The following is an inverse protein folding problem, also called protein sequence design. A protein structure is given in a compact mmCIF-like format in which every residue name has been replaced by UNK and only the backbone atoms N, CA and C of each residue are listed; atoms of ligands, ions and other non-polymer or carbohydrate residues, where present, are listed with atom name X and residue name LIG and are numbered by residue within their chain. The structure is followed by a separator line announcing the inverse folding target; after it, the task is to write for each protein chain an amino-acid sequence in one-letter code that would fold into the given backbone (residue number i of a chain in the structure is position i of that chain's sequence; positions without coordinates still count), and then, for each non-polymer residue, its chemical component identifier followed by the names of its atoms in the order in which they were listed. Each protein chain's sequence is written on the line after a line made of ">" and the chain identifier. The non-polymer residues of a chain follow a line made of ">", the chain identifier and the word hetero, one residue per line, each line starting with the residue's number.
data_IF_947342132633
#
_entry.id   IF_947342132633
#
_cell.length_a   1.000
_cell.length_b   1.000
_cell.length_c   1.000
_cell.angle_alpha   90.00
_cell.angle_beta   90.00
_cell.angle_gamma   90.00
#
_symmetry.space_group_name_H-M   'P 1'
#
loop_
_entity.id
_entity.type
_entity.pdbx_description
1 polymer ?
#
# COMPACT_ATOMS: atom_id res chain seq x y z
N UNK A 1 5.20 -4.18 14.69
CA UNK A 1 5.29 -3.04 14.36
C UNK A 1 6.35 -2.90 12.83
N UNK A 2 6.18 -1.53 12.49
CA UNK A 2 6.65 -1.50 11.27
C UNK A 2 7.79 -1.22 10.74
N UNK A 3 9.10 -1.90 11.88
CA UNK A 3 10.01 -1.34 12.02
C UNK A 3 11.28 -1.67 10.77
N UNK A 4 10.75 -2.84 9.70
CA UNK A 4 11.18 -3.04 8.48
C UNK A 4 11.50 -1.38 7.38
N UNK A 5 10.14 -0.87 7.59
CA UNK A 5 9.83 0.47 6.44
C UNK A 5 10.00 1.39 7.42
N UNK A 6 10.48 1.59 8.21
CA UNK A 6 10.77 2.99 9.17
C UNK A 6 11.63 3.17 10.16
N UNK A 7 12.55 3.95 10.38
CA UNK A 7 13.29 3.83 11.47
C UNK A 7 12.67 4.37 12.54
N UNK A 8 13.08 4.49 14.05
CA UNK A 8 12.49 5.19 14.90
C UNK A 8 11.73 6.73 15.35
N UNK A 9 12.59 7.25 14.58
CA UNK A 9 11.94 8.49 14.81
C UNK A 9 11.72 8.77 13.16
N UNK A 10 10.80 7.76 12.73
CA UNK A 10 9.68 7.64 12.00
C UNK A 10 10.07 8.47 10.04
N UNK A 11 11.46 8.12 10.12
CA UNK A 11 11.95 8.27 8.91
C UNK A 11 11.92 6.96 7.86
N UNK A 12 11.49 7.01 6.65
CA UNK A 12 11.59 6.02 5.81
C UNK A 12 12.39 5.61 5.26
N UNK A 13 12.45 3.97 5.44
CA UNK A 13 13.71 3.32 5.23
C UNK A 13 13.75 2.84 3.64
N UNK A 14 14.57 2.37 3.20
CA UNK A 14 14.40 1.95 1.51
C UNK A 14 14.02 0.25 2.03
N UNK A 15 13.19 0.02 1.77
CA UNK A 15 11.62 -0.95 0.98
C UNK A 15 11.11 -1.31 0.19
N UNK A 16 12.14 -1.73 -1.16
CA UNK A 16 11.82 -1.67 -2.61
C UNK A 16 10.97 -3.28 -2.70
N UNK A 17 9.88 -2.59 -3.72
CA UNK A 17 9.24 -4.14 -4.06
C UNK A 17 8.17 -3.76 -5.32
N UNK A 18 6.76 -4.55 -5.38
CA UNK A 18 6.33 -4.49 -6.49
C UNK A 18 4.80 -4.64 -5.71
N UNK A 19 3.69 -3.93 -7.05
CA UNK A 19 2.42 -3.97 -6.24
C UNK A 19 1.20 -3.30 -7.49
N UNK A 20 0.16 -4.31 -7.22
CA UNK A 20 -1.01 -3.97 -8.03
C UNK A 20 -1.95 -2.56 -7.45
N UNK A 21 -1.85 -1.49 -8.03
CA UNK A 21 -2.49 -0.43 -6.93
C UNK A 21 -3.13 0.50 -7.99
N UNK A 22 -4.25 1.00 -7.33
CA UNK A 22 -4.93 2.13 -8.14
C UNK A 22 -4.25 3.71 -6.75
N UNK A 23 -3.77 4.70 -7.58
CA UNK A 23 -3.11 5.79 -7.35
C UNK A 23 -3.76 6.73 -6.92
N UNK A 24 -4.07 7.10 -5.91
CA UNK A 24 -5.70 7.74 -5.71
C UNK A 24 -5.41 9.63 -5.57
N UNK A 25 -3.54 9.63 -5.29
CA UNK A 25 -3.56 11.44 -5.13
C UNK A 25 -4.27 12.02 -5.94
N UNK A 26 -4.39 11.70 -7.54
CA UNK A 26 -5.12 12.50 -8.38
C UNK A 26 -6.89 12.99 -7.97
N UNK A 27 -6.89 12.29 -6.83
CA UNK A 27 -8.29 12.41 -6.70
C UNK A 27 -8.73 13.12 -5.27
N UNK A 28 -9.02 14.58 -5.51
CA UNK A 28 -8.82 15.69 -4.46
C UNK A 28 -10.32 14.95 -3.34
N UNK A 29 -11.21 14.59 -4.19
CA UNK A 29 -12.30 14.36 -2.39
C UNK A 29 -11.09 12.80 -1.75
N UNK A 30 -10.46 11.94 -2.23
CA UNK A 30 -9.53 11.18 -1.46
C UNK A 30 -8.51 11.97 -0.74
N UNK A 31 -7.81 12.73 -1.47
CA UNK A 31 -6.75 13.70 -0.84
C UNK A 31 -7.14 14.45 0.50
N UNK A 32 -8.31 14.94 0.20
CA UNK A 32 -8.42 15.84 1.09
C UNK A 32 -9.25 14.87 2.44
N UNK A 33 -9.53 14.40 2.33
CA UNK A 33 -9.61 13.34 3.17
C UNK A 33 -8.78 12.99 4.40
N UNK A 34 -8.29 12.40 3.49
CA UNK A 34 -6.23 11.77 3.75
C UNK A 34 -5.84 12.57 4.74
N UNK A 35 -6.00 14.03 4.01
CA UNK A 35 -4.71 15.28 4.82
C UNK A 35 -5.43 15.62 6.01
N UNK A 36 -6.76 15.66 6.27
CA UNK A 36 -7.67 16.05 7.09
C UNK A 36 -7.34 14.82 8.65
N UNK A 37 -7.53 13.97 8.39
CA UNK A 37 -6.96 12.54 8.81
C UNK A 37 -5.74 12.61 9.59
N UNK A 38 -4.97 12.97 8.34
CA UNK A 38 -3.27 13.02 9.08
C UNK A 38 -3.39 14.24 9.81
N UNK A 39 -3.06 15.12 9.59
CA UNK A 39 -3.80 16.99 10.47
C UNK A 39 -4.12 16.51 12.10
N UNK A 40 -5.31 15.46 12.00
CA UNK A 40 -5.73 14.96 13.65
C UNK A 40 -4.56 14.38 13.87
N UNK A 41 -4.19 13.01 13.12
CA UNK A 41 -3.05 12.28 13.88
C UNK A 41 -1.64 12.74 14.27
N UNK A 42 -1.31 14.02 13.69
CA UNK A 42 -0.33 14.72 13.52
C UNK A 42 -0.11 15.55 14.80
N UNK A 43 -1.79 16.12 15.32
CA UNK A 43 -2.33 16.58 16.49
C UNK A 43 -2.28 15.96 17.84
N UNK A 44 -2.04 14.62 17.98
CA UNK A 44 -1.74 13.74 19.32
C UNK A 44 -0.43 13.64 19.65
N UNK A 45 -0.60 14.33 21.21
CA UNK A 45 -0.25 14.09 22.13
C UNK A 45 1.61 13.52 22.16
N UNK A 46 1.20 12.17 21.41
CA UNK A 46 2.26 10.97 20.79
C UNK A 46 2.40 10.91 19.58
N UNK A 47 2.19 11.92 18.60
CA UNK A 47 2.54 12.14 17.20
C UNK A 47 3.53 11.01 16.58
N UNK A 48 4.68 11.50 17.40
CA UNK A 48 5.85 11.19 17.22
C UNK A 48 6.29 9.25 16.87
N UNK A 49 5.17 8.54 17.41
CA UNK A 49 4.82 7.08 17.36
C UNK A 49 4.09 6.55 16.46
N UNK A 50 3.95 7.80 15.52
CA UNK A 50 3.45 7.31 13.56
C UNK A 50 4.44 8.52 12.81
N UNK A 51 4.57 6.99 11.69
CA UNK A 51 4.86 8.12 10.31
C UNK A 51 4.07 8.11 9.27
N UNK A 52 3.78 9.36 9.30
CA UNK A 52 2.77 10.23 8.29
C UNK A 52 3.45 9.90 7.14
N UNK A 53 2.15 9.40 6.17
CA UNK A 53 2.88 9.06 4.53
C UNK A 53 2.87 10.41 3.63
N UNK A 54 3.45 10.59 2.53
CA UNK A 54 3.23 11.26 2.17
C UNK A 54 1.89 11.49 0.93
N UNK A 55 1.40 12.64 0.40
CA UNK A 55 0.01 12.23 -0.27
C UNK A 55 0.12 11.60 -1.48
N UNK A 56 1.75 11.85 -1.73
CA UNK A 56 1.62 11.54 -3.42
C UNK A 56 1.97 9.99 -3.35
N UNK A 57 2.09 9.24 -1.97
CA UNK A 57 1.72 7.36 -1.72
C UNK A 57 0.76 7.44 -1.44
N UNK A 58 -0.06 8.11 -1.46
CA UNK A 58 -2.21 7.57 -1.30
C UNK A 58 -2.44 6.71 -2.38
N UNK A 59 -2.44 5.45 -2.15
CA UNK A 59 -3.51 4.49 -3.26
C UNK A 59 -4.44 3.34 -2.46
N UNK A 60 -4.91 2.68 -3.38
CA UNK A 60 -5.68 1.79 -2.89
C UNK A 60 -4.69 -0.03 -3.41
N UNK A 61 -4.23 -0.87 -2.56
CA UNK A 61 -3.55 -1.90 -2.78
C UNK A 61 -4.86 -2.72 -3.25
N UNK A 62 -4.70 -3.42 -5.25
CA UNK A 62 -5.56 -4.09 -5.37
C UNK A 62 -5.28 -5.43 -5.01
N UNK A 63 -3.61 -5.69 -5.08
CA UNK A 63 -3.52 -7.12 -5.15
C UNK A 63 -1.37 -6.94 -4.89
N UNK A 64 -1.89 -7.40 -3.80
CA UNK A 64 -0.19 -7.46 -3.11
C UNK A 64 0.84 -8.52 -3.91
N UNK A 65 2.30 -7.82 -4.68
CA UNK A 65 3.30 -8.44 -5.30
C UNK A 65 4.37 -8.63 -4.17
N UNK A 66 5.72 -8.31 -4.46
CA UNK A 66 6.82 -8.73 -3.57
C UNK A 66 7.51 -7.70 -2.92
N UNK A 67 8.31 -8.10 -2.35
CA UNK A 67 9.30 -6.84 -1.50
C UNK A 67 10.40 -7.65 -1.06
N UNK A 68 11.11 -7.12 -1.23
CA UNK A 68 12.89 -7.09 -1.14
C UNK A 68 13.10 -7.91 0.17
N UNK A 69 12.42 -7.37 1.26
CA UNK A 69 12.49 -8.54 2.61
C UNK A 69 11.34 -9.36 3.30
N UNK A 70 10.41 -9.59 2.05
CA UNK A 70 9.68 -10.83 2.58
C UNK A 70 9.87 -12.30 1.71
N UNK A 71 10.93 -12.45 1.91
CA UNK A 71 11.28 -13.67 0.81
C UNK A 71 11.03 -15.05 1.31
N UNK A 72 10.03 -15.44 1.49
CA UNK A 72 9.38 -16.64 2.09
C UNK A 72 8.71 -17.41 1.56
N UNK A 73 8.94 -18.55 0.61
CA UNK A 73 7.65 -19.60 -0.23
C UNK A 73 6.28 -19.30 -0.03
N UNK A 74 5.71 -18.73 1.19
CA UNK A 74 4.61 -18.37 1.58
C UNK A 74 4.03 -16.84 1.07
N UNK A 75 5.09 -16.28 0.82
CA UNK A 75 4.85 -14.82 0.55
C UNK A 75 5.61 -14.34 -0.62
N UNK A 76 6.46 -15.51 -1.38
CA UNK A 76 6.61 -15.35 -2.95
C UNK A 76 5.69 -16.13 -4.00
N UNK A 77 6.58 -15.73 -5.37
CA UNK A 77 5.17 -16.63 -6.52
C UNK A 77 5.92 -17.48 -6.41
N UNK A 78 5.34 -18.92 -6.65
CA UNK A 78 5.96 -19.97 -6.74
C UNK A 78 6.63 -20.26 -8.10
N UNK A 79 6.64 -19.42 -9.39
CA UNK A 79 7.09 -19.12 -10.60
C UNK A 79 8.92 -18.66 -10.72
N UNK A 80 8.94 -18.33 -9.44
CA UNK A 80 10.49 -17.40 -9.49
C UNK A 80 11.51 -17.53 -8.36
N UNK A 81 12.45 -17.90 -8.34
CA UNK A 81 13.24 -18.08 -7.63
C UNK A 81 13.40 -17.14 -6.37
N UNK A 82 13.66 -17.89 -5.08
CA UNK A 82 13.40 -16.71 -3.95
C UNK A 82 14.78 -15.63 -3.78
N UNK A 83 15.72 -16.09 -4.59
CA UNK A 83 17.28 -15.08 -4.81
C UNK A 83 17.07 -14.21 -6.18
N UNK A 84 15.45 -14.34 -6.69
CA UNK A 84 15.77 -13.79 -7.68
C UNK A 84 16.15 -11.76 -7.72
N UNK A 85 16.20 -10.95 -8.82
CA UNK A 85 16.72 -9.33 -8.65
C UNK A 85 15.79 -8.73 -8.67
N UNK A 86 15.55 -7.11 -8.19
CA UNK A 86 14.21 -7.22 -8.16
C UNK A 86 13.92 -6.57 -9.84
N UNK A 87 14.76 -6.21 -10.19
CA UNK A 87 14.48 -5.75 -11.88
C UNK A 87 14.22 -7.05 -12.77
N UNK A 88 14.65 -8.27 -12.41
CA UNK A 88 13.53 -9.58 -12.75
C UNK A 88 12.56 -10.12 -12.43
N UNK A 89 12.49 -9.67 -11.33
CA UNK A 89 10.99 -9.29 -10.70
C UNK A 89 10.08 -8.86 -11.21
N UNK A 90 10.49 -7.46 -11.56
CA UNK A 90 9.60 -6.74 -11.97
C UNK A 90 9.08 -7.01 -13.61
N UNK A 91 10.04 -6.86 -14.50
CA UNK A 91 10.02 -7.59 -15.97
C UNK A 91 9.21 -9.10 -15.89
N UNK A 92 9.60 -10.06 -15.12
CA UNK A 92 8.40 -10.88 -15.16
C UNK A 92 6.96 -10.28 -14.65
N UNK A 93 6.90 -9.68 -13.73
CA UNK A 93 5.37 -9.80 -13.76
C UNK A 93 4.48 -8.14 -14.80
N UNK A 94 5.43 -7.58 -14.88
CA UNK A 94 5.30 -6.92 -16.63
C UNK A 94 4.93 -7.55 -17.47
N UNK A 95 5.62 -8.74 -18.33
CA UNK A 95 5.63 -9.89 -18.78
C UNK A 95 4.34 -10.46 -18.59
N UNK A 96 4.34 -10.88 -17.31
CA UNK A 96 2.43 -11.66 -17.21
C UNK A 96 1.63 -10.82 -16.78
N UNK A 97 1.41 -9.91 -17.10
CA UNK A 97 0.36 -8.60 -16.84
C UNK A 97 -0.04 -8.13 -17.97
N UNK A 98 0.80 -7.85 -19.13
CA UNK A 98 0.72 -7.38 -20.36
C UNK A 98 -0.70 -8.02 -20.87
N UNK A 99 -0.88 -9.07 -21.09
CA UNK A 99 -1.87 -9.67 -21.71
C UNK A 99 -3.20 -9.61 -20.61
N UNK A 100 -3.13 -9.09 -19.40
CA UNK A 100 -4.44 -9.11 -18.34
C UNK A 100 -5.45 -8.34 -18.59
N UNK A 101 -6.89 -8.05 -18.82
CA UNK A 101 -7.07 -6.93 -19.31
C UNK A 101 -7.62 -6.05 -17.85
N UNK A 102 -7.10 -5.08 -17.30
CA UNK A 102 -6.88 -4.46 -15.62
C UNK A 102 -8.57 -3.71 -15.72
N UNK A 103 -9.42 -4.56 -14.57
CA UNK A 103 -11.28 -3.78 -14.64
C UNK A 103 -10.82 -2.01 -14.13
N UNK A 104 -11.74 -1.66 -14.45
CA UNK A 104 -11.92 -0.34 -14.33
C UNK A 104 -13.30 -0.07 -14.08
N UNK A 105 -13.77 1.17 -13.50
CA UNK A 105 -14.78 1.78 -12.88
C UNK A 105 -15.64 0.82 -11.83
N UNK A 106 -14.38 0.80 -10.89
CA UNK A 106 -14.76 0.17 -9.92
C UNK A 106 -14.93 1.15 -8.98
N UNK A 107 -16.19 0.96 -7.80
CA UNK A 107 -16.84 1.99 -7.13
C UNK A 107 -16.06 1.23 -5.49
N UNK A 108 -16.11 2.48 -5.01
CA UNK A 108 -15.00 2.33 -3.14
C UNK A 108 -15.86 2.99 -2.51
N UNK A 109 -16.51 2.62 -1.49
CA UNK A 109 -17.43 3.26 -0.37
C UNK A 109 -16.40 2.42 0.77
N UNK A 110 -16.06 4.35 1.86
CA UNK A 110 -15.52 4.50 2.98
C UNK A 110 -16.08 3.27 4.02
N UNK A 111 -15.52 2.47 5.27
CA UNK A 111 -16.00 1.74 5.98
C UNK A 111 -15.44 2.43 7.50
N UNK A 112 -14.52 2.70 7.71
CA UNK A 112 -13.52 2.74 8.92
C UNK A 112 -12.63 3.41 8.62
N UNK A 113 -11.80 4.25 9.64
CA UNK A 113 -10.82 4.70 10.03
C UNK A 113 -10.15 3.49 11.41
N UNK A 114 -9.05 2.08 10.59
CA UNK A 114 -9.01 1.13 11.77
C UNK A 114 -7.62 1.23 11.58
N UNK A 115 -6.89 1.55 12.93
CA UNK A 115 -5.31 1.69 13.63
C UNK A 115 -4.81 3.24 12.10
N UNK A 116 -4.17 3.06 11.23
CA UNK A 116 -3.14 4.07 10.58
C UNK A 116 -4.03 3.94 8.93
N UNK A 117 -5.26 3.04 8.52
CA UNK A 117 -5.76 2.87 7.42
C UNK A 117 -7.28 3.65 8.09
N UNK A 118 -7.45 4.30 6.05
CA UNK A 118 -8.86 4.09 5.93
C UNK A 118 -9.08 3.09 5.18
N UNK A 119 -10.32 1.93 5.63
CA UNK A 119 -10.72 0.69 5.28
C UNK A 119 -11.78 1.03 4.32
N UNK A 120 -12.06 0.31 2.96
CA UNK A 120 -13.49 0.85 2.25
C UNK A 120 -13.31 -0.45 1.35
N UNK A 121 -14.82 -0.48 1.41
CA UNK A 121 -15.71 -2.38 0.57
C UNK A 121 -16.07 -1.79 -1.02
N UNK A 122 -16.08 -2.65 -1.48
CA UNK A 122 -16.64 -2.46 -2.75
C UNK A 122 -18.35 -1.78 -2.85
N UNK A 123 -18.54 -0.99 -3.46
CA UNK A 123 -19.79 0.08 -2.94
C UNK A 123 -21.12 -0.68 -3.66
N UNK A 124 -20.87 -1.53 -4.51
CA UNK A 124 -22.04 -2.95 -4.87
C UNK A 124 -21.41 -4.17 -5.42
N UNK A 125 -22.40 -5.28 -5.27
CA UNK A 125 -22.20 -6.43 -5.32
C UNK A 125 -21.47 -6.97 -6.56
N UNK A 126 -21.93 -6.23 -7.55
CA UNK A 126 -20.95 -6.66 -8.73
C UNK A 126 -19.57 -6.05 -8.99
N UNK A 127 -19.00 -4.96 -8.15
CA UNK A 127 -17.66 -4.70 -7.77
C UNK A 127 -16.81 -5.47 -7.31
N UNK A 128 -18.00 -6.07 -5.90
CA UNK A 128 -17.49 -7.22 -4.96
C UNK A 128 -16.75 -8.25 -6.24
N UNK A 129 -18.06 -8.60 -6.76
CA UNK A 129 -17.58 -10.23 -7.66
C UNK A 129 -16.63 -10.03 -8.77
N UNK A 130 -16.68 -9.11 -9.45
CA UNK A 130 -15.51 -8.42 -10.27
C UNK A 130 -13.87 -7.88 -9.75
N UNK A 131 -14.08 -7.35 -8.28
CA UNK A 131 -13.09 -7.38 -7.41
C UNK A 131 -12.35 -9.02 -7.03
N UNK A 132 -13.08 -9.45 -6.92
CA UNK A 132 -12.21 -10.79 -6.42
C UNK A 132 -12.16 -11.85 -7.17
N UNK A 133 -13.14 -11.97 -8.37
CA UNK A 133 -12.57 -12.36 -9.77
C UNK A 133 -10.76 -11.67 -10.47
N UNK A 134 -11.04 -10.90 -10.45
CA UNK A 134 -9.87 -9.74 -10.73
C UNK A 134 -8.46 -10.58 -9.89
N UNK A 135 -9.17 -10.25 -8.72
CA UNK A 135 -7.68 -11.06 -8.07
C UNK A 135 -7.48 -12.66 -7.87
N UNK A 136 -8.18 -13.12 -8.46
CA UNK A 136 -7.99 -14.58 -8.42
C UNK A 136 -7.15 -15.15 -9.49
N UNK A 137 -7.60 -14.30 -10.75
CA UNK A 137 -6.77 -14.55 -12.39
C UNK A 137 -5.62 -13.71 -11.76
N UNK A 138 -4.96 -12.41 -11.48
CA UNK A 138 -3.74 -12.29 -10.98
C UNK A 138 -3.12 -13.26 -10.37
N UNK A 139 -3.27 -14.34 -9.08
CA UNK A 139 -3.28 -15.24 -8.47
C UNK A 139 -2.65 -15.92 -9.67
N UNK A 140 -3.63 -16.37 -10.39
CA UNK A 140 -3.41 -17.29 -11.66
C UNK A 140 -2.02 -17.15 -12.17
N UNK A 141 -2.00 -15.40 -12.59
CA UNK A 141 -1.04 -14.97 -13.83
C UNK A 141 0.46 -14.97 -13.02
N UNK A 142 0.38 -14.45 -11.88
CA UNK A 142 1.88 -14.15 -10.78
C UNK A 142 2.11 -15.01 -9.97
N UNK A 143 1.43 -16.23 -10.17
CA UNK A 143 1.85 -17.76 -9.07
C UNK A 143 1.99 -16.96 -7.46
N UNK A 144 1.33 -15.62 -6.95
CA UNK A 144 1.29 -15.63 -5.61
C UNK A 144 -0.30 -15.38 -5.22
N UNK A 145 -0.10 -15.77 -3.73
CA UNK A 145 -1.73 -16.32 -3.28
C UNK A 145 -1.18 -16.19 -1.73
N UNK A 146 -1.18 -15.30 -1.29
CA UNK A 146 -1.32 -15.00 0.45
C UNK A 146 -2.03 -15.53 0.97
N UNK A 147 -2.00 -15.77 2.40
CA UNK A 147 -3.11 -16.65 3.32
C UNK A 147 -4.41 -15.66 3.62
N UNK A 148 -4.77 -14.35 3.50
CA UNK A 148 -5.64 -13.38 3.12
C UNK A 148 -6.19 -13.44 1.92
N UNK A 149 -6.13 -13.88 1.09
CA UNK A 149 -6.39 -13.61 -0.18
C UNK A 149 -7.96 -13.55 0.02
N UNK A 150 -8.68 -14.16 0.04
CA UNK A 150 -10.20 -14.78 0.13
C UNK A 150 -10.61 -13.70 1.17
N UNK A 151 -9.54 -13.18 2.25
CA UNK A 151 -10.37 -11.96 3.53
C UNK A 151 -9.49 -11.09 3.42
N UNK A 152 -9.35 -10.53 1.74
CA UNK A 152 -8.02 -9.41 2.02
C UNK A 152 -9.06 -8.19 2.31
N UNK A 153 -8.61 -6.88 3.00
CA UNK A 153 -9.41 -6.13 3.38
C UNK A 153 -8.94 -4.80 2.52
N UNK A 154 -9.79 -4.48 1.55
CA UNK A 154 -8.99 -3.08 1.12
C UNK A 154 -8.87 -1.76 1.71
N UNK A 155 -8.13 -0.97 1.45
CA UNK A 155 -7.92 -0.18 2.56
C UNK A 155 -6.78 1.31 1.74
N UNK A 156 -6.99 2.19 2.64
CA UNK A 156 -5.66 3.51 2.00
C UNK A 156 -5.10 3.50 3.40
N UNK A 157 -3.84 3.78 2.69
CA UNK A 157 -2.85 3.59 4.26
C UNK A 157 -2.86 5.46 4.26
N UNK A 158 -2.48 5.84 4.85
CA UNK A 158 -2.40 7.54 5.82
C UNK A 158 -0.82 7.77 6.61
N UNK A 159 -0.54 6.41 7.26
CA UNK A 159 0.09 6.63 7.91
C UNK A 159 0.71 4.78 8.40
N UNK A 160 1.99 4.77 9.46
CA UNK A 160 2.40 3.77 10.03
C UNK A 160 2.46 3.96 11.46
N UNK A 161 2.27 2.81 12.96
CA UNK A 161 2.65 2.94 14.01
C UNK A 161 3.92 2.55 14.39
N UNK A 162 5.06 3.05 14.36
CA UNK A 162 6.23 2.62 14.62
C UNK A 162 7.09 3.04 15.86
N UNK A 163 6.35 3.11 16.98
CA UNK A 163 6.02 2.93 18.20
C UNK A 163 5.07 2.31 19.47
N UNK A 164 4.97 1.59 20.15
CA UNK A 164 3.80 1.02 20.91
C UNK A 164 3.39 2.37 21.54
N UNK A 165 2.06 1.95 21.78
CA UNK A 165 1.72 2.53 22.49
C UNK A 165 0.96 2.47 23.95
N UNK A 166 1.03 2.99 25.05
CA UNK A 166 0.07 2.93 26.13
C UNK A 166 -1.21 2.88 26.14
N UNK A 167 -1.55 1.75 27.42
CA UNK A 167 -3.16 1.70 27.78
C UNK A 167 -4.24 3.02 27.40
N UNK A 168 -2.94 4.68 27.97
CA UNK A 168 -4.24 5.61 28.02
C UNK A 168 -4.35 6.26 26.17
N UNK A 169 -3.03 6.04 25.81
CA UNK A 169 -2.60 6.50 24.60
C UNK A 169 -3.67 6.02 23.26
N UNK A 170 -3.76 4.26 23.91
CA UNK A 170 -4.46 3.51 23.14
C UNK A 170 -6.57 3.83 23.42
N UNK A 171 -6.20 4.04 24.06
CA UNK A 171 -8.01 4.83 24.47
C UNK A 171 -7.90 6.02 23.51
N UNK A 172 -7.35 7.23 23.97
CA UNK A 172 -7.65 8.35 23.07
C UNK A 172 -7.51 8.28 21.54
N UNK A 173 -6.55 7.26 21.05
CA UNK A 173 -6.91 6.98 19.30
C UNK A 173 -7.91 6.14 19.05
N UNK A 174 -8.65 5.16 19.84
CA UNK A 174 -9.92 4.96 19.40
C UNK A 174 -10.95 5.72 19.41
N UNK A 175 -11.40 6.55 20.68
CA UNK A 175 -12.20 7.78 20.90
C UNK A 175 -11.76 8.44 19.32
N UNK A 176 -10.48 8.88 18.91
CA UNK A 176 -10.26 9.67 17.73
C UNK A 176 -11.09 9.22 16.37
N UNK A 177 -10.04 7.47 16.34
CA UNK A 177 -10.79 6.72 15.01
C UNK A 177 -12.22 6.82 15.23
N UNK A 178 -12.98 6.35 16.00
CA UNK A 178 -14.41 6.41 16.12
C UNK A 178 -14.79 7.69 15.86
N UNK A 179 -14.63 9.02 16.40
CA UNK A 179 -14.93 10.28 15.36
C UNK A 179 -14.64 10.14 13.93
N UNK A 180 -13.78 10.24 13.86
CA UNK A 180 -12.89 10.31 12.30
C UNK A 180 -13.62 9.34 11.39
N UNK A 181 -14.07 7.93 11.65
CA UNK A 181 -15.19 7.04 11.62
C UNK A 181 -16.46 7.77 10.85
N UNK A 182 -17.06 8.30 11.55
CA UNK A 182 -18.57 8.84 12.06
C UNK A 182 -18.26 10.45 10.85
N UNK A 183 -17.51 10.87 10.76
CA UNK A 183 -17.05 12.07 9.83
C UNK A 183 -16.79 11.40 7.96
N UNK A 184 -16.10 10.81 8.13
CA UNK A 184 -15.62 9.62 6.72
C UNK A 184 -16.48 9.40 6.02
N UNK A 185 -17.45 8.87 7.25
CA UNK A 185 -18.61 7.75 6.62
C UNK A 185 -19.76 8.33 6.25
N UNK A 186 -19.88 9.87 6.80
CA UNK A 186 -21.18 11.00 6.46
C UNK A 186 -20.57 12.08 5.04
N UNK A 187 -19.31 12.32 4.91
CA UNK A 187 -18.99 13.29 4.27
C UNK A 187 -18.54 12.73 2.96
N UNK A 188 -17.55 11.46 3.14
CA UNK A 188 -16.94 11.40 1.99
C UNK A 188 -17.85 10.62 0.66
N UNK A 189 -17.60 11.01 -0.55
CA UNK A 189 -18.13 10.86 -1.52
C UNK A 189 -17.47 9.31 -2.02
N UNK A 190 -18.05 8.30 -2.65
CA UNK A 190 -17.41 7.34 -3.45
C UNK A 190 -16.54 7.21 -4.21
N UNK A 191 -15.15 6.40 -3.50
CA UNK A 191 -13.74 6.09 -4.42
C UNK A 191 -14.96 5.95 -5.82
N UNK A 192 -14.01 6.04 -6.83
CA UNK A 192 -14.31 5.90 -8.26
C UNK A 192 -13.07 5.57 -8.77
N UNK A 193 -12.32 4.26 -8.50
CA UNK A 193 -11.08 3.53 -9.63
C UNK A 193 -11.57 3.11 -10.86
N UNK A 194 -10.80 4.06 -11.71
CA UNK A 194 -10.73 3.93 -13.47
C UNK A 194 -9.21 4.06 -14.13
N UNK A 195 -8.43 3.40 -13.12
CA UNK A 195 -7.32 3.29 -13.47
C UNK A 195 -6.48 2.40 -12.15
N UNK A 196 -6.02 0.79 -12.90
CA UNK A 196 -5.37 0.35 -11.87
C UNK A 196 -3.90 0.37 -12.58
N UNK A 197 -2.77 0.41 -12.00
CA UNK A 197 -1.38 -0.03 -11.88
C UNK A 197 -0.50 -1.25 -11.65
N UNK A 198 0.20 -1.59 -12.61
CA UNK A 198 1.25 -2.71 -12.33
C UNK A 198 2.45 -1.47 -11.60
N UNK A 199 2.98 -1.61 -10.57
CA UNK A 199 3.64 -0.24 -10.15
C UNK A 199 5.23 -1.52 -9.06
N UNK A 200 5.82 -0.47 -9.66
CA UNK A 200 7.36 -0.45 -8.24
C UNK A 200 7.08 1.03 -7.37
N UNK A 201 8.01 0.44 -6.47
CA UNK A 201 8.87 1.25 -5.79
C UNK A 201 9.96 0.83 -4.99
N UNK A 202 10.63 2.15 -4.50
CA UNK A 202 11.57 1.63 -3.67
C UNK A 202 11.62 1.47 -1.83
N UNK A 203 10.56 2.57 -1.70
CA UNK A 203 10.16 2.81 -0.23
C UNK A 203 8.58 3.04 -0.36
N UNK A 204 8.26 3.69 0.74
CA UNK A 204 6.71 3.89 1.49
C UNK A 204 5.97 5.16 0.84
N UNK A 205 7.06 6.05 -0.13
CA UNK A 205 6.23 7.76 -0.09
C UNK A 205 6.41 7.57 -1.60
N UNK A 206 6.75 6.62 -2.54
CA UNK A 206 5.88 6.88 -3.82
C UNK A 206 5.64 5.24 -4.28
N UNK A 207 4.65 5.55 -5.35
CA UNK A 207 4.59 3.79 -5.75
C UNK A 207 4.06 4.25 -7.80
N UNK A 208 5.27 4.38 -8.59
CA UNK A 208 5.17 4.15 -10.09
C UNK A 208 4.27 3.21 -11.12
N UNK A 209 4.19 3.37 -11.91
CA UNK A 209 3.41 2.20 -12.64
C UNK A 209 4.73 2.31 -13.34
N UNK A 210 5.08 0.94 -13.76
CA UNK A 210 6.21 -0.05 -14.24
C UNK A 210 6.24 0.66 -15.84
N UNK A 211 7.82 1.06 -15.59
CA UNK A 211 8.33 0.77 -17.06
C UNK A 211 9.67 0.36 -16.79
N UNK A 212 10.76 0.11 -18.06
CA UNK A 212 12.03 -0.82 -18.23
C UNK A 212 12.89 0.34 -16.98
N UNK A 213 12.78 1.56 -17.16
CA UNK A 213 13.33 2.16 -16.06
C UNK A 213 13.27 3.11 -14.96
N UNK A 214 11.84 2.72 -14.53
CA UNK A 214 11.02 3.15 -13.84
C UNK A 214 11.55 2.70 -12.08
N UNK A 215 12.03 1.58 -12.33
CA UNK A 215 12.98 1.39 -10.93
C UNK A 215 14.20 2.15 -10.33
N UNK A 216 15.01 2.29 -12.06
CA UNK A 216 16.39 3.00 -11.74
C UNK A 216 15.78 4.54 -11.33
N UNK A 217 15.08 5.15 -12.42
CA UNK A 217 14.60 6.57 -12.07
C UNK A 217 14.30 6.60 -10.51
N UNK A 218 13.61 5.55 -10.06
CA UNK A 218 13.13 5.76 -8.69
C UNK A 218 14.24 6.11 -7.73
N UNK A 219 15.50 5.14 -7.99
CA UNK A 219 16.43 4.98 -7.23
C UNK A 219 17.49 6.07 -7.09
N UNK A 220 17.52 6.45 -8.53
CA UNK A 220 18.11 7.92 -8.20
C UNK A 220 17.40 8.89 -7.48
N UNK A 221 16.01 9.30 -8.05
CA UNK A 221 15.68 10.01 -7.28
C UNK A 221 15.72 10.19 -5.76
N UNK A 222 15.70 9.24 -5.22
CA UNK A 222 15.86 9.05 -3.86
C UNK A 222 16.95 9.06 -2.99
N UNK A 223 18.49 8.24 -4.36
CA UNK A 223 19.64 8.13 -3.74
C UNK A 223 20.05 7.33 -3.27
N UNK A 224 18.78 6.12 -3.36
CA UNK A 224 19.31 4.37 -3.05
C UNK A 224 20.28 4.57 -4.18
N UNK A 225 21.10 3.77 -3.76
CA UNK A 225 23.11 3.11 -4.46
C UNK A 225 22.76 1.47 -4.48
N UNK A 226 22.81 0.96 -5.64
CA UNK A 226 22.81 -0.74 -5.68
C UNK A 226 24.31 -1.10 -4.55
N UNK A 227 24.86 0.03 -3.50
CA UNK A 227 25.90 -0.28 -2.72
C UNK A 227 25.21 -0.65 -1.60
N UNK A 228 24.20 0.17 -1.51
CA UNK A 228 23.49 -0.25 0.17
C UNK A 228 22.50 -0.94 0.34
N UNK A 229 22.48 -1.68 -0.91
CA UNK A 229 21.74 -3.44 -0.47
C UNK A 229 22.12 -4.47 0.07
N UNK A 230 23.58 -4.10 -0.06
CA UNK A 230 24.08 -4.96 0.52
C UNK A 230 24.72 -5.19 2.16
N UNK A 231 24.78 -3.62 2.79
CA UNK A 231 24.93 -3.34 3.87
C UNK A 231 23.88 -3.44 5.26
N UNK A 232 22.68 -3.27 4.63
CA UNK A 232 21.00 -3.75 5.23
C UNK A 232 20.95 -5.32 4.81
N UNK A 233 21.45 -6.17 3.87
CA UNK A 233 21.06 -8.03 3.89
C UNK A 233 21.84 -8.58 5.51
N UNK A 234 23.38 -7.65 5.97
CA UNK A 234 23.67 -8.31 6.75
C UNK A 234 23.44 -8.07 8.49
N UNK A 235 21.83 -7.33 8.33
CA UNK A 235 21.76 -7.35 9.85
C UNK A 235 20.26 -8.08 10.41
#
# INVERSE_FOLDING_TARGET
>A
MSTLKFHQNGKIKWFPGNTIVSNLYPDPNVVNTIQKIQKEYQALPFAQKYSILPIESVHMTVFELLCHFNRSPEKWSEFLSLDESLEKIDEFFHNKLESLPFIQNIKMKPLQIRSTVLEVDPGDEETSRRLKAFRDQLTEATGVRFANHDKYQFHISFAYLIAELTTEEKQIIAQLNERLRREVISNMEPVKIEKIDYTVFEDMSEFVPYSSEAREELRVKKGYTTENEMEIGRL
#
